data_IF_802134911349
#
_entry.id   IF_802134911349
#
_cell.length_a   1.000
_cell.length_b   1.000
_cell.length_c   1.000
_cell.angle_alpha   90.00
_cell.angle_beta   90.00
_cell.angle_gamma   90.00
#
_symmetry.space_group_name_H-M   'P 1'
#
loop_
_entity.id
_entity.type
_entity.pdbx_description
1 polymer ?
#
# COMPACT_ATOMS: atom_id res chain seq x y z
N UNK A 1 -36.87 66.12 -2.35
CA UNK A 1 -34.89 65.83 -3.26
C UNK A 1 -33.88 65.13 -2.12
N UNK A 2 -33.48 64.41 -1.86
CA UNK A 2 -32.62 63.97 -0.97
C UNK A 2 -31.29 63.41 -1.78
N UNK A 3 -30.12 64.47 -1.86
CA UNK A 3 -28.97 63.73 -1.37
C UNK A 3 -27.96 64.61 -0.48
N UNK A 4 -27.68 63.89 0.50
CA UNK A 4 -26.07 62.84 0.08
C UNK A 4 -25.99 62.21 1.15
N UNK A 5 -25.74 60.71 1.31
CA UNK A 5 -24.49 59.89 2.22
C UNK A 5 -23.78 60.87 2.79
N UNK A 6 -23.53 61.01 4.45
CA UNK A 6 -22.34 61.24 4.85
C UNK A 6 -21.02 60.00 4.62
N UNK A 7 -19.97 59.72 3.49
CA UNK A 7 -19.17 58.87 3.90
C UNK A 7 -18.06 58.87 5.41
N UNK A 8 -18.59 57.79 6.00
CA UNK A 8 -18.00 57.59 7.08
C UNK A 8 -16.40 57.24 6.99
N UNK A 9 -16.19 58.40 7.09
CA UNK A 9 -14.54 58.41 6.67
C UNK A 9 -14.54 57.46 8.30
N UNK A 10 -13.78 56.05 8.09
CA UNK A 10 -12.35 55.28 9.01
C UNK A 10 -11.48 56.02 9.15
N UNK A 11 -11.25 57.20 10.06
CA UNK A 11 -9.81 57.64 10.02
C UNK A 11 -9.23 56.92 11.09
N UNK A 12 -8.70 55.85 10.58
CA UNK A 12 -7.23 55.17 11.46
C UNK A 12 -6.48 56.13 12.16
N UNK A 13 -6.59 56.32 13.49
CA UNK A 13 -6.31 57.68 14.62
C UNK A 13 -4.81 56.84 14.31
N UNK A 14 -3.62 57.26 13.37
CA UNK A 14 -2.40 55.82 13.86
C UNK A 14 -2.13 56.73 14.89
N UNK A 15 -2.46 58.32 15.10
CA UNK A 15 -1.48 59.14 16.59
C UNK A 15 -2.02 58.16 17.70
N UNK A 16 -3.08 58.36 17.84
CA UNK A 16 -3.92 57.54 19.04
C UNK A 16 -3.06 55.82 19.11
N UNK A 17 -3.47 55.31 18.01
CA UNK A 17 -2.81 53.54 17.92
C UNK A 17 -1.16 54.15 18.18
N UNK A 18 -0.47 54.59 17.75
CA UNK A 18 1.04 54.57 18.22
C UNK A 18 1.07 55.11 19.78
N UNK A 19 0.45 55.77 20.11
CA UNK A 19 0.47 56.23 21.71
C UNK A 19 0.03 54.74 22.49
N UNK A 20 -0.63 53.58 22.29
CA UNK A 20 -0.98 53.19 23.08
C UNK A 20 -0.36 51.87 22.50
N UNK A 21 0.06 51.62 21.59
CA UNK A 21 1.31 50.52 21.67
C UNK A 21 2.74 51.32 21.95
N UNK A 22 3.09 52.40 22.28
CA UNK A 22 4.20 52.39 23.45
C UNK A 22 3.94 52.37 24.84
N UNK A 23 2.28 52.49 25.02
CA UNK A 23 2.06 52.40 26.20
C UNK A 23 1.92 51.08 26.83
N UNK A 24 1.29 50.47 25.82
CA UNK A 24 1.24 48.50 26.16
C UNK A 24 2.42 47.34 25.25
N UNK A 25 3.18 47.85 24.42
CA UNK A 25 4.46 47.57 23.83
C UNK A 25 4.30 46.02 25.01
N UNK A 26 4.36 45.44 25.65
CA UNK A 26 4.79 44.06 26.20
C UNK A 26 3.37 43.19 26.20
N UNK A 27 2.34 44.19 25.59
CA UNK A 27 1.13 42.97 25.12
C UNK A 27 1.65 42.52 23.71
N UNK A 28 2.31 42.71 23.04
CA UNK A 28 3.01 41.75 21.56
C UNK A 28 3.52 40.64 21.80
N UNK A 29 4.69 40.59 23.02
CA UNK A 29 5.58 39.51 23.11
C UNK A 29 4.78 38.43 24.38
N UNK A 30 3.72 39.24 24.84
CA UNK A 30 3.00 38.23 25.53
C UNK A 30 2.14 37.31 24.54
N UNK A 31 1.43 37.84 23.80
CA UNK A 31 0.65 36.96 22.63
C UNK A 31 1.35 36.69 21.63
N UNK A 32 2.45 36.66 21.36
CA UNK A 32 3.11 36.19 20.77
C UNK A 32 3.96 34.72 21.20
N UNK A 33 4.37 34.32 22.81
CA UNK A 33 4.63 33.93 23.23
C UNK A 33 3.54 32.95 23.58
N UNK A 34 1.97 33.43 23.92
CA UNK A 34 1.09 32.64 24.09
C UNK A 34 0.79 31.53 22.48
N UNK A 35 0.55 32.79 21.44
CA UNK A 35 0.81 32.22 20.04
C UNK A 35 1.74 30.93 19.85
N UNK A 36 3.00 31.15 20.16
CA UNK A 36 3.70 29.99 20.38
C UNK A 36 3.77 28.87 20.87
N UNK A 37 3.39 29.06 21.89
CA UNK A 37 2.94 27.75 22.95
C UNK A 37 1.68 27.51 22.43
N UNK A 38 0.42 27.87 22.26
CA UNK A 38 -0.21 27.07 21.17
C UNK A 38 -0.28 26.31 19.86
N UNK A 39 1.11 27.09 19.60
CA UNK A 39 1.74 26.44 18.02
C UNK A 39 2.47 24.92 18.32
N UNK A 40 3.36 25.09 20.03
CA UNK A 40 3.68 23.77 20.36
C UNK A 40 2.77 22.90 20.92
N UNK A 41 1.75 23.47 21.17
CA UNK A 41 0.34 21.99 22.19
C UNK A 41 -0.01 21.41 20.57
N UNK A 42 -0.30 22.58 19.64
CA UNK A 42 -0.72 22.02 18.69
C UNK A 42 0.22 20.69 17.69
N UNK A 43 1.53 21.04 17.35
CA UNK A 43 2.31 20.23 17.09
C UNK A 43 2.95 19.19 17.60
N UNK A 44 2.92 19.38 18.81
CA UNK A 44 2.97 18.18 19.93
C UNK A 44 1.92 17.05 20.06
N UNK A 45 0.76 17.94 19.48
CA UNK A 45 -0.94 17.08 19.08
C UNK A 45 -0.58 16.41 17.88
N UNK A 46 0.56 16.91 16.94
CA UNK A 46 0.08 16.71 15.63
C UNK A 46 1.18 15.43 15.33
N UNK A 47 0.22 14.09 15.80
CA UNK A 47 -0.05 12.72 15.19
C UNK A 47 1.24 11.89 15.18
N UNK A 48 2.45 12.25 15.79
CA UNK A 48 3.45 11.35 15.44
C UNK A 48 3.48 9.86 15.48
N UNK A 49 2.54 9.37 15.99
CA UNK A 49 1.94 7.84 15.56
C UNK A 49 0.42 8.14 14.69
N UNK A 50 0.69 7.43 13.24
CA UNK A 50 -0.28 7.61 12.10
C UNK A 50 -0.77 6.72 12.64
N UNK A 51 -2.51 7.22 12.78
CA UNK A 51 -3.70 6.08 13.23
C UNK A 51 -3.65 5.04 12.36
N UNK A 52 -3.44 4.72 11.47
CA UNK A 52 -3.33 3.39 10.73
C UNK A 52 -1.84 3.56 10.10
N UNK A 53 -0.92 1.95 9.68
CA UNK A 53 -0.11 1.28 9.00
C UNK A 53 -0.80 0.62 7.67
N UNK A 54 0.06 1.08 6.83
CA UNK A 54 -0.82 0.32 5.17
C UNK A 54 0.76 -0.16 5.08
N UNK A 55 0.85 -1.39 4.65
CA UNK A 55 2.18 -2.22 4.68
C UNK A 55 1.71 -3.05 3.34
N UNK A 56 2.36 -2.48 2.12
CA UNK A 56 1.96 -3.80 0.78
C UNK A 56 3.29 -3.76 0.42
N UNK A 57 3.06 -5.39 0.41
CA UNK A 57 4.37 -6.69 -0.27
C UNK A 57 3.94 -7.48 -1.42
N UNK A 58 4.75 -7.20 -2.50
CA UNK A 58 4.43 -7.98 -3.67
C UNK A 58 5.37 -8.83 -3.24
N UNK A 59 5.23 -10.36 -3.53
CA UNK A 59 5.76 -11.39 -3.80
C UNK A 59 5.87 -12.34 -5.24
N UNK A 60 6.82 -12.59 -5.73
CA UNK A 60 7.00 -13.21 -6.87
C UNK A 60 7.09 -14.32 -6.58
N UNK A 61 6.62 -15.29 -7.12
CA UNK A 61 6.44 -16.84 -7.42
C UNK A 61 7.16 -17.49 -8.01
N UNK A 62 8.19 -18.15 -7.13
CA UNK A 62 9.43 -18.29 -8.67
C UNK A 62 8.83 -19.54 -9.73
N UNK A 63 9.44 -19.82 -10.70
CA UNK A 63 8.82 -20.62 -11.23
C UNK A 63 9.29 -21.95 -11.00
N UNK A 64 9.14 -22.74 -10.19
CA UNK A 64 9.74 -24.04 -9.87
C UNK A 64 9.69 -24.98 -10.97
N UNK A 65 8.55 -25.09 -12.03
CA UNK A 65 9.25 -26.44 -13.27
C UNK A 65 10.04 -25.21 -14.26
N UNK A 66 10.55 -24.33 -14.46
CA UNK A 66 11.94 -23.80 -15.11
C UNK A 66 12.69 -24.86 -14.88
N UNK A 67 13.58 -25.46 -13.88
CA UNK A 67 14.58 -26.71 -14.06
C UNK A 67 13.84 -28.32 -15.17
N UNK A 68 12.77 -27.96 -15.10
CA UNK A 68 12.14 -29.30 -16.32
C UNK A 68 12.82 -28.50 -17.56
N UNK A 69 12.66 -27.34 -17.98
CA UNK A 69 13.31 -27.00 -19.18
C UNK A 69 14.75 -27.16 -19.64
N UNK A 70 15.43 -27.28 -18.49
CA UNK A 70 16.56 -27.77 -19.22
C UNK A 70 16.97 -29.07 -19.19
N UNK A 71 16.32 -30.11 -19.09
CA UNK A 71 15.72 -31.19 -19.10
C UNK A 71 15.32 -31.58 -20.32
N UNK A 72 14.95 -30.63 -21.33
CA UNK A 72 14.06 -30.84 -22.98
C UNK A 72 12.79 -31.20 -22.16
N UNK A 73 12.29 -31.36 -20.90
CA UNK A 73 10.63 -31.36 -20.47
C UNK A 73 10.02 -30.34 -20.85
N UNK A 74 8.59 -30.33 -21.48
CA UNK A 74 8.17 -29.27 -21.21
C UNK A 74 7.25 -28.64 -20.44
N UNK A 75 7.92 -27.59 -19.85
CA UNK A 75 6.91 -27.14 -18.46
C UNK A 75 5.45 -27.14 -18.57
N UNK A 76 4.99 -26.64 -19.64
CA UNK A 76 3.56 -26.69 -20.23
C UNK A 76 3.12 -28.06 -19.96
N UNK A 77 3.10 -29.38 -19.75
CA UNK A 77 2.48 -30.22 -20.35
C UNK A 77 2.36 -30.54 -18.27
N UNK A 78 3.13 -30.35 -17.41
CA UNK A 78 2.97 -30.05 -16.08
C UNK A 78 2.22 -28.82 -15.99
N UNK A 79 0.96 -28.74 -15.79
CA UNK A 79 0.41 -27.71 -14.72
C UNK A 79 0.02 -27.86 -13.10
N UNK A 80 0.58 -27.26 -11.98
CA UNK A 80 0.27 -27.72 -10.77
C UNK A 80 -1.27 -27.43 -10.30
N UNK A 81 -1.71 -28.75 -9.68
CA UNK A 81 -2.68 -28.61 -9.55
C UNK A 81 -2.85 -28.63 -7.93
N UNK A 82 -3.74 -27.29 -7.30
CA UNK A 82 -4.80 -26.69 -8.02
C UNK A 82 -3.86 -25.73 -8.94
N UNK A 83 -4.79 -25.27 -10.00
CA UNK A 83 -4.39 -23.73 -10.29
C UNK A 83 -4.11 -22.66 -10.18
N UNK A 84 -3.24 -21.55 -10.18
CA UNK A 84 -2.89 -20.50 -9.55
C UNK A 84 -4.23 -19.88 -8.97
N UNK A 85 -5.27 -19.52 -9.91
CA UNK A 85 -6.83 -19.04 -9.64
C UNK A 85 -7.25 -19.41 -8.46
N UNK A 86 -6.85 -20.70 -8.51
CA UNK A 86 -7.96 -21.80 -7.57
C UNK A 86 -6.96 -21.85 -6.56
N UNK A 87 -5.88 -21.62 -6.40
CA UNK A 87 -5.17 -21.15 -5.35
C UNK A 87 -5.08 -19.80 -4.77
N UNK A 88 -5.26 -18.94 -5.20
CA UNK A 88 -5.65 -17.28 -5.32
C UNK A 88 -6.99 -17.80 -4.58
N UNK A 89 -8.10 -18.37 -4.82
CA UNK A 89 -9.61 -18.59 -4.19
C UNK A 89 -9.41 -19.01 -2.85
N UNK A 90 -8.49 -20.65 -2.52
CA UNK A 90 -8.04 -20.76 -1.15
C UNK A 90 -7.40 -19.94 -0.70
N UNK A 91 -6.77 -18.77 -1.18
CA UNK A 91 -5.91 -18.04 -0.19
C UNK A 91 -6.88 -16.88 0.31
N UNK A 92 -7.84 -16.49 -0.10
CA UNK A 92 -9.06 -15.71 0.03
C UNK A 92 -10.45 -16.08 1.14
N UNK A 93 -9.96 -17.85 0.89
CA UNK A 93 -10.72 -18.48 1.79
C UNK A 93 -10.94 -17.85 3.44
N UNK A 94 -11.96 -17.79 3.99
CA UNK A 94 -11.97 -17.67 5.57
C UNK A 94 -11.26 -18.25 6.52
N UNK A 95 -11.31 -19.24 5.98
CA UNK A 95 -10.24 -20.63 7.07
C UNK A 95 -8.71 -20.18 6.80
N UNK A 96 -8.46 -19.83 5.82
CA UNK A 96 -6.96 -19.58 5.51
C UNK A 96 -6.79 -17.92 5.81
N UNK A 97 -7.41 -17.02 6.05
CA UNK A 97 -7.68 -15.75 6.84
C UNK A 97 -7.38 -16.03 8.11
N UNK A 98 -7.90 -17.11 8.91
CA UNK A 98 -8.09 -17.26 10.35
C UNK A 98 -6.97 -17.83 10.60
N UNK A 99 -6.57 -18.48 9.50
CA UNK A 99 -5.14 -19.47 9.67
C UNK A 99 -3.50 -18.79 10.56
N UNK A 100 -3.88 -17.42 9.41
CA UNK A 100 -2.73 -16.19 9.09
C UNK A 100 -2.81 -15.72 10.49
N UNK A 101 -4.03 -15.20 10.59
CA UNK A 101 -4.45 -14.24 12.30
C UNK A 101 -4.39 -14.84 13.48
N UNK A 102 -4.16 -16.50 13.20
CA UNK A 102 -4.70 -17.06 14.91
C UNK A 102 -3.45 -16.67 15.77
N UNK A 103 -2.22 -16.58 15.51
CA UNK A 103 -1.08 -15.81 16.43
C UNK A 103 -1.05 -14.77 16.45
N UNK A 104 -2.19 -13.55 15.91
CA UNK A 104 -1.89 -12.21 15.89
C UNK A 104 -3.11 -11.52 16.54
N UNK A 105 -2.67 -10.13 17.56
CA UNK A 105 -3.21 -9.84 18.47
C UNK A 105 -3.86 -8.56 17.71
N UNK A 106 -5.22 -8.51 16.66
CA UNK A 106 -5.66 -7.08 16.09
C UNK A 106 -6.75 -7.12 15.26
N UNK A 107 -7.33 -6.19 15.01
CA UNK A 107 -8.75 -6.23 13.97
C UNK A 107 -7.79 -5.85 12.54
N UNK A 108 -6.95 -7.04 12.02
CA UNK A 108 -6.28 -6.84 11.02
C UNK A 108 -7.15 -6.98 9.42
N UNK A 109 -6.96 -6.15 8.32
CA UNK A 109 -7.42 -6.47 7.15
C UNK A 109 -6.71 -6.59 6.69
N UNK A 110 -6.50 -7.88 6.08
CA UNK A 110 -5.17 -8.51 4.81
C UNK A 110 -6.20 -8.68 3.53
N UNK A 111 -5.94 -8.09 2.44
CA UNK A 111 -6.22 -8.48 1.05
C UNK A 111 -5.19 -8.87 0.39
N UNK A 112 -5.62 -10.08 -0.67
CA UNK A 112 -4.86 -10.62 -1.74
C UNK A 112 -5.24 -10.51 -2.70
N UNK A 113 -4.19 -9.99 -3.59
CA UNK A 113 -4.71 -9.49 -5.17
C UNK A 113 -3.33 -10.19 -5.97
N UNK A 114 -3.75 -10.71 -7.07
CA UNK A 114 -2.78 -11.45 -8.28
C UNK A 114 -3.03 -10.51 -8.97
N UNK A 115 -1.42 -10.16 -9.26
CA UNK A 115 -0.19 -9.20 -10.15
C UNK A 115 -1.35 -9.56 -11.88
N UNK A 116 -1.45 -8.88 -12.82
CA UNK A 116 -2.14 -8.98 -14.29
C UNK A 116 -1.26 -10.09 -14.82
N UNK A 117 -2.01 -11.11 -15.30
CA UNK A 117 -1.40 -12.02 -16.45
C UNK A 117 -0.78 -11.08 -17.43
N UNK A 118 0.74 -11.28 -17.46
CA UNK A 118 1.63 -10.80 -18.82
C UNK A 118 1.83 -11.83 -19.58
N UNK A 119 1.70 -11.47 -20.95
CA UNK A 119 1.83 -12.27 -22.05
C UNK A 119 3.55 -12.27 -22.62
N UNK A 120 4.37 -13.20 -22.65
CA UNK A 120 5.37 -13.14 -23.50
C UNK A 120 5.05 -13.25 -25.06
N UNK A 121 5.64 -12.49 -25.66
CA UNK A 121 6.07 -13.27 -27.52
C UNK A 121 7.15 -13.40 -28.07
N UNK A 122 6.98 -14.85 -28.53
CA UNK A 122 8.46 -15.51 -28.31
C UNK A 122 7.96 -15.63 -29.80
N UNK A 123 9.03 -15.18 -30.51
CA UNK A 123 9.42 -14.84 -31.90
C UNK A 123 10.56 -16.39 -32.64
N UNK A 124 9.77 -17.47 -33.01
CA UNK A 124 11.05 -18.21 -33.72
C UNK A 124 10.48 -18.56 -35.47
N UNK A 125 11.89 -18.17 -35.77
CA UNK A 125 11.81 -18.28 -36.87
C UNK A 125 13.55 -18.24 -37.77
N UNK A 126 13.43 -19.65 -38.31
CA UNK A 126 14.78 -19.40 -39.55
C UNK A 126 14.80 -19.05 -40.52
N UNK A 127 16.06 -17.99 -41.15
CA UNK A 127 15.49 -16.71 -42.05
C UNK A 127 14.94 -17.29 -43.07
N UNK A 128 14.45 -18.74 -43.89
CA UNK A 128 13.69 -19.07 -45.02
C UNK A 128 12.25 -19.39 -45.07
N UNK A 129 11.60 -19.66 -43.93
CA UNK A 129 10.37 -20.28 -44.58
C UNK A 129 9.76 -20.32 -42.60
N UNK A 130 8.46 -19.20 -42.88
CA UNK A 130 7.44 -19.01 -41.69
C UNK A 130 7.59 -18.66 -40.42
N UNK A 131 7.55 -17.56 -40.00
CA UNK A 131 7.48 -16.77 -38.86
C UNK A 131 6.82 -17.68 -37.45
N UNK A 132 7.17 -18.15 -36.78
CA UNK A 132 5.84 -18.90 -35.93
C UNK A 132 6.01 -17.88 -34.77
N UNK A 133 4.56 -17.34 -34.60
CA UNK A 133 4.38 -16.36 -33.29
C UNK A 133 4.42 -17.45 -31.83
N UNK A 134 4.75 -17.74 -31.05
CA UNK A 134 4.04 -17.87 -29.78
C UNK A 134 3.76 -17.04 -28.66
N UNK A 135 2.48 -17.60 -28.10
CA UNK A 135 1.32 -16.21 -27.03
C UNK A 135 1.65 -17.66 -25.72
N UNK A 136 2.80 -17.05 -25.28
CA UNK A 136 2.50 -18.05 -23.85
C UNK A 136 2.32 -16.75 -22.91
N UNK A 137 1.36 -17.61 -22.17
CA UNK A 137 1.25 -16.39 -20.87
C UNK A 137 2.96 -16.63 -19.77
N UNK A 138 2.99 -15.24 -19.73
CA UNK A 138 3.94 -15.14 -18.36
C UNK A 138 4.35 -15.92 -16.60
N UNK A 139 5.18 -16.96 -16.22
CA UNK A 139 4.55 -18.29 -15.63
C UNK A 139 4.54 -17.37 -14.43
N UNK A 140 4.89 -16.49 -14.03
CA UNK A 140 5.59 -15.41 -12.82
C UNK A 140 4.11 -15.01 -12.23
N UNK A 141 3.15 -15.95 -11.54
CA UNK A 141 2.33 -15.32 -10.69
C UNK A 141 3.16 -14.30 -9.92
N UNK A 142 2.50 -13.32 -9.39
CA UNK A 142 3.01 -12.40 -8.74
C UNK A 142 1.61 -11.73 -7.39
N UNK A 143 1.76 -12.11 -6.78
CA UNK A 143 0.98 -11.98 -5.73
C UNK A 143 1.08 -10.56 -4.46
N UNK A 144 0.33 -9.74 -4.68
CA UNK A 144 0.05 -8.59 -3.66
C UNK A 144 -0.74 -8.78 -2.73
N UNK A 145 -0.21 -8.81 -1.74
CA UNK A 145 -0.36 -8.59 -0.22
C UNK A 145 -0.58 -7.19 0.15
N UNK A 146 -1.92 -6.24 0.49
CA UNK A 146 -2.20 -5.46 1.22
C UNK A 146 -2.87 -5.47 2.62
N UNK A 147 -1.96 -4.99 3.53
CA UNK A 147 -2.33 -5.27 5.01
C UNK A 147 -2.36 -4.00 6.11
N UNK A 148 -3.44 -3.13 6.64
CA UNK A 148 -3.87 -2.19 7.34
C UNK A 148 -4.25 -2.36 8.50
N UNK A 149 -3.34 -1.83 9.57
CA UNK A 149 -3.12 -1.92 10.91
C UNK A 149 -3.26 -0.69 11.59
N UNK A 150 -2.90 -0.55 13.30
CA UNK A 150 -2.77 0.46 14.05
C UNK A 150 -1.27 -0.03 14.44
N UNK A 151 -0.65 -1.45 14.35
CA UNK A 151 0.41 -1.71 14.85
C UNK A 151 1.70 -1.91 13.06
N UNK A 152 2.67 -1.40 12.80
CA UNK A 152 3.47 -2.26 12.18
C UNK A 152 3.75 -3.43 12.02
N UNK A 153 4.29 -4.04 13.35
CA UNK A 153 4.83 -5.36 13.82
C UNK A 153 4.09 -6.21 13.34
N UNK A 154 2.92 -5.86 13.48
CA UNK A 154 1.44 -7.01 13.23
C UNK A 154 1.33 -7.49 11.74
N UNK A 155 1.50 -6.34 11.22
CA UNK A 155 0.81 -6.13 10.24
C UNK A 155 2.39 -7.14 9.10
N UNK A 156 3.58 -6.67 9.43
CA UNK A 156 4.42 -7.66 8.93
C UNK A 156 4.76 -9.03 9.64
N UNK A 157 4.54 -9.59 10.58
CA UNK A 157 4.27 -11.15 10.92
C UNK A 157 2.97 -11.29 10.63
N UNK A 158 2.06 -10.76 9.93
CA UNK A 158 1.05 -11.51 9.34
C UNK A 158 0.96 -11.81 8.00
N UNK A 159 1.80 -11.24 7.21
CA UNK A 159 2.27 -10.98 5.62
C UNK A 159 3.44 -12.25 5.78
N UNK A 160 4.25 -12.20 6.76
CA UNK A 160 5.28 -13.67 6.56
C UNK A 160 4.59 -14.93 7.20
N UNK A 161 3.76 -15.12 8.26
CA UNK A 161 2.55 -16.33 8.22
C UNK A 161 2.09 -16.41 6.98
N UNK A 162 1.51 -15.77 6.34
CA UNK A 162 0.72 -15.87 4.57
C UNK A 162 1.06 -16.67 4.00
N UNK A 163 2.71 -16.28 3.67
CA UNK A 163 3.64 -16.18 2.75
C UNK A 163 4.05 -17.94 2.82
N UNK A 164 4.44 -18.02 4.14
CA UNK A 164 4.13 -19.80 4.87
C UNK A 164 3.22 -20.42 4.50
N UNK A 165 2.16 -20.00 4.56
CA UNK A 165 0.98 -21.00 4.10
C UNK A 165 1.13 -21.10 2.66
N UNK A 166 1.52 -20.08 1.99
CA UNK A 166 1.29 -20.17 0.17
C UNK A 166 2.81 -21.21 -0.53
N UNK A 167 3.45 -21.10 0.55
CA UNK A 167 4.42 -21.61 -0.15
C UNK A 167 4.35 -23.47 0.23
N UNK A 168 3.70 -23.83 1.35
CA UNK A 168 3.13 -25.08 1.37
C UNK A 168 2.46 -25.31 0.76
N UNK A 169 1.17 -24.22 0.29
CA UNK A 169 -0.17 -24.88 -0.32
C UNK A 169 0.41 -25.60 -1.78
N UNK A 170 1.94 -24.23 -2.28
CA UNK A 170 1.90 -24.58 -3.63
C UNK A 170 3.20 -25.84 -3.96
N UNK A 171 3.36 -26.10 -2.32
CA UNK A 171 4.85 -27.03 -2.56
C UNK A 171 3.98 -29.00 -2.75
N UNK A 172 2.85 -28.80 -2.10
CA UNK A 172 1.86 -29.45 -2.26
C UNK A 172 1.26 -29.87 -3.68
N UNK A 173 0.58 -28.58 -3.69
CA UNK A 173 0.08 -28.52 -5.81
C UNK A 173 1.18 -29.29 -6.47
N UNK A 174 2.25 -29.11 -6.40
CA UNK A 174 3.22 -30.04 -7.28
C UNK A 174 3.74 -30.95 -7.12
N UNK A 175 3.18 -31.74 -5.91
CA UNK A 175 3.17 -33.15 -5.55
C UNK A 175 2.23 -34.47 -5.99
N UNK A 176 1.41 -32.99 -6.31
CA UNK A 176 -0.07 -34.00 -6.60
C UNK A 176 -0.76 -34.24 -7.92
N UNK A 177 0.04 -32.86 -8.88
CA UNK A 177 -0.18 -32.65 -10.42
C UNK A 177 0.84 -33.51 -10.85
#
# INVERSE_FOLDING_TARGET
>A
MNPLNAPRRISFDLATIASVARKRWWVVPITMLVGAGLMFFQESDLQTEPRYYTLTRTYEALNEMAPLALVDLNPALFEPIPSETSQLAVLRSQKYLDKALTNIKGDLDIRVDKSETRFALTTEGDISEARRFSFSPATNASFTFTCTEQDEVNCASAIENYLQLLITLRAESIKTG
#
